data_IF_628134093680
#
_entry.id   IF_628134093680
#
_cell.length_a   1.000
_cell.length_b   1.000
_cell.length_c   1.000
_cell.angle_alpha   90.00
_cell.angle_beta   90.00
_cell.angle_gamma   90.00
#
_symmetry.space_group_name_H-M   'P 1'
#
loop_
_entity.id
_entity.type
_entity.pdbx_description
1 polymer ?
#
# COMPACT_ATOMS: atom_id res chain seq x y z
N UNK A 1 19.91 24.35 -10.10
CA UNK A 1 20.16 22.57 -10.04
C UNK A 1 18.61 22.06 -10.11
N UNK A 2 18.03 21.32 -11.35
CA UNK A 2 16.60 20.71 -11.55
C UNK A 2 17.15 19.56 -10.31
N UNK A 3 15.70 19.89 -9.74
CA UNK A 3 15.55 18.61 -8.22
C UNK A 3 15.24 17.81 -9.37
N UNK A 4 15.81 16.58 -9.43
CA UNK A 4 14.96 15.21 -10.02
C UNK A 4 14.18 14.78 -9.42
N UNK A 5 13.23 14.60 -9.97
CA UNK A 5 11.57 13.96 -9.73
C UNK A 5 12.06 12.80 -9.04
N UNK A 6 11.66 12.24 -7.88
CA UNK A 6 11.90 10.36 -7.31
C UNK A 6 11.59 9.81 -8.58
N UNK A 7 11.98 8.77 -8.13
CA UNK A 7 11.56 7.46 -9.25
C UNK A 7 10.95 6.12 -8.58
N UNK A 8 10.19 5.46 -9.57
CA UNK A 8 9.45 4.45 -8.68
C UNK A 8 10.36 3.61 -7.63
N UNK A 9 11.52 2.88 -8.37
CA UNK A 9 12.12 2.62 -7.54
C UNK A 9 12.65 3.41 -6.10
N UNK A 10 13.16 4.17 -6.23
CA UNK A 10 13.17 5.08 -4.84
C UNK A 10 12.45 5.18 -3.88
N UNK A 11 10.21 5.32 -4.17
CA UNK A 11 9.38 5.69 -3.63
C UNK A 11 9.45 4.11 -2.87
N UNK A 12 9.98 3.04 -3.41
CA UNK A 12 9.32 1.29 -3.03
C UNK A 12 10.29 1.10 -2.21
N UNK A 13 11.88 1.62 -2.17
CA UNK A 13 12.87 1.85 -1.17
C UNK A 13 12.75 2.26 -0.37
N UNK A 14 11.85 3.45 -0.32
CA UNK A 14 11.63 4.68 0.99
C UNK A 14 10.75 3.60 1.59
N UNK A 15 9.38 3.45 0.60
CA UNK A 15 8.25 2.41 1.60
C UNK A 15 8.62 1.50 2.42
N UNK A 16 9.70 0.60 1.19
CA UNK A 16 10.19 -0.67 2.21
C UNK A 16 11.17 -0.29 3.89
N UNK A 17 11.58 1.02 3.60
CA UNK A 17 12.34 0.96 4.67
C UNK A 17 11.46 2.05 5.48
N UNK A 18 10.38 2.36 5.54
CA UNK A 18 9.26 2.55 6.39
C UNK A 18 8.83 1.43 7.24
N UNK A 19 8.43 1.13 6.19
CA UNK A 19 7.21 -0.60 6.58
C UNK A 19 8.35 -1.36 7.77
N UNK A 20 9.55 -1.91 7.92
CA UNK A 20 10.51 -2.31 8.58
C UNK A 20 10.18 -1.31 10.35
N UNK A 21 10.18 -0.08 10.23
CA UNK A 21 10.06 0.71 11.62
C UNK A 21 8.92 0.71 12.01
N UNK A 22 7.58 0.77 11.68
CA UNK A 22 6.34 0.43 12.28
C UNK A 22 6.31 0.07 13.41
N UNK A 23 5.45 0.55 13.94
CA UNK A 23 5.27 0.40 15.72
C UNK A 23 3.68 0.11 15.65
N UNK A 24 3.19 -0.25 16.80
CA UNK A 24 1.96 -0.37 16.87
C UNK A 24 0.87 0.87 16.93
N UNK A 25 0.24 0.50 16.27
CA UNK A 25 -0.64 1.86 15.40
C UNK A 25 -0.52 2.44 14.87
N UNK A 26 0.58 2.45 13.99
CA UNK A 26 1.30 3.03 13.24
C UNK A 26 0.43 2.88 12.19
N UNK A 27 0.13 3.89 11.54
CA UNK A 27 0.07 3.76 9.80
C UNK A 27 0.28 4.54 8.55
N UNK A 28 0.61 4.24 7.11
CA UNK A 28 1.76 4.86 6.17
C UNK A 28 0.57 4.43 4.73
N UNK A 29 0.23 5.81 4.41
CA UNK A 29 -0.74 5.86 3.60
C UNK A 29 -0.45 6.57 2.40
N UNK A 30 -0.26 5.88 1.50
CA UNK A 30 0.64 6.01 -0.06
C UNK A 30 -1.12 6.88 -1.14
N UNK A 31 -1.30 7.66 -1.47
CA UNK A 31 -2.35 8.20 -2.20
C UNK A 31 -2.37 9.25 -3.64
N UNK A 32 -2.87 9.43 -4.28
CA UNK A 32 -3.39 9.97 -5.25
C UNK A 32 -4.37 10.19 -6.17
N UNK A 33 -5.54 11.37 -5.71
CA UNK A 33 -7.08 11.17 -5.56
C UNK A 33 -7.46 10.51 -4.55
N UNK A 34 -8.45 9.62 -5.75
CA UNK A 34 -9.38 8.09 -4.95
C UNK A 34 -8.15 7.54 -5.12
N UNK A 35 -7.44 6.78 -5.53
CA UNK A 35 -6.34 5.71 -4.90
C UNK A 35 -5.84 5.78 -4.55
N UNK A 36 -5.17 5.03 -3.55
CA UNK A 36 -4.76 4.93 -2.34
C UNK A 36 -4.21 3.44 -2.56
N UNK A 37 -2.98 3.33 -1.50
CA UNK A 37 -2.66 1.84 -0.77
C UNK A 37 -2.29 2.52 0.59
N UNK A 38 -2.30 1.79 1.63
CA UNK A 38 -1.76 1.91 3.19
C UNK A 38 -1.57 0.46 3.36
N UNK A 39 -1.46 1.19 5.03
CA UNK A 39 -0.93 -0.30 5.71
C UNK A 39 -1.43 0.13 7.14
N UNK A 40 -1.64 -0.70 8.57
CA UNK A 40 -1.39 -0.43 9.73
C UNK A 40 -0.95 -1.11 10.34
N UNK A 41 0.06 -0.94 11.16
CA UNK A 41 0.10 -1.97 12.15
C UNK A 41 -0.44 -2.21 13.61
N UNK A 42 -0.10 -3.73 13.45
CA UNK A 42 -1.20 -3.79 14.85
C UNK A 42 -1.01 -5.19 15.49
N UNK A 43 -0.16 -4.50 16.73
CA UNK A 43 0.58 -5.82 17.26
C UNK A 43 1.16 -7.06 16.99
N UNK A 44 0.57 -7.81 16.56
CA UNK A 44 0.96 -9.02 15.77
C UNK A 44 1.32 -9.57 14.45
N UNK A 45 0.43 -8.10 13.33
CA UNK A 45 0.21 -8.17 11.96
C UNK A 45 0.15 -6.95 11.44
N UNK A 46 0.58 -6.57 10.25
CA UNK A 46 0.41 -5.99 9.15
C UNK A 46 -0.60 -5.92 8.44
N UNK A 47 -1.60 -4.86 8.41
CA UNK A 47 -2.50 -5.18 7.85
C UNK A 47 -2.33 -4.56 6.59
N UNK A 48 -2.31 -4.54 5.14
CA UNK A 48 -1.94 -3.85 4.09
C UNK A 48 -3.56 -3.50 3.40
N UNK A 49 -3.93 -2.38 2.33
CA UNK A 49 -5.02 -2.58 1.66
C UNK A 49 -4.44 -2.01 0.58
N UNK A 50 -5.26 -1.96 -0.65
CA UNK A 50 -5.22 -1.20 -1.87
C UNK A 50 -7.12 -0.73 -2.02
N UNK A 51 -7.15 0.82 -2.52
CA UNK A 51 -8.52 1.17 -2.43
C UNK A 51 -9.80 -0.02 -3.42
N UNK A 52 -10.64 -0.53 -3.29
CA UNK A 52 -11.81 -1.61 -4.20
C UNK A 52 -12.68 0.09 -5.23
N UNK A 53 -13.27 -1.22 -6.14
CA UNK A 53 -14.51 -0.42 -6.57
C UNK A 53 -15.80 -0.49 -5.62
N UNK A 54 -15.42 -0.82 -4.57
CA UNK A 54 -16.52 -0.29 -3.60
C UNK A 54 -16.20 1.05 -2.89
N UNK A 55 -15.18 1.54 -3.14
CA UNK A 55 -15.05 2.86 -2.59
C UNK A 55 -14.78 3.87 -3.86
N UNK A 56 -14.81 3.11 -4.61
CA UNK A 56 -14.25 4.23 -6.07
C UNK A 56 -15.27 4.82 -6.81
N UNK A 57 -15.67 5.86 -7.60
CA UNK A 57 -16.43 6.45 -7.93
C UNK A 57 -16.58 5.72 -9.34
N UNK A 58 -17.55 6.11 -9.71
CA UNK A 58 -17.55 5.04 -11.19
C UNK A 58 -17.02 5.27 -12.39
N UNK A 59 -16.40 6.70 -12.27
CA UNK A 59 -15.48 7.24 -13.15
C UNK A 59 -13.88 6.69 -13.47
N UNK A 60 -13.58 6.16 -12.19
CA UNK A 60 -12.34 5.44 -11.36
C UNK A 60 -12.41 3.76 -11.02
N UNK A 61 -13.43 3.10 -11.82
CA UNK A 61 -13.33 2.21 -10.91
C UNK A 61 -12.30 1.19 -11.71
N UNK A 62 -11.87 0.12 -11.28
CA UNK A 62 -10.80 -0.32 -12.36
C UNK A 62 -11.89 -1.58 -12.64
N UNK A 63 -11.20 -1.97 -13.72
CA UNK A 63 -11.10 -3.24 -14.89
C UNK A 63 -11.01 -4.56 -14.59
N UNK A 64 -11.49 -5.41 -15.00
CA UNK A 64 -11.56 -6.90 -14.36
C UNK A 64 -9.87 -7.01 -14.90
N UNK A 65 -9.09 -6.20 -15.72
CA UNK A 65 -7.95 -6.44 -15.68
C UNK A 65 -7.21 -6.33 -14.92
N UNK A 66 -7.41 -5.17 -14.07
CA UNK A 66 -6.57 -4.37 -13.15
C UNK A 66 -6.70 -5.04 -12.00
N UNK A 67 -8.24 -5.36 -11.63
CA UNK A 67 -8.54 -6.36 -10.69
C UNK A 67 -7.47 -7.50 -10.24
N UNK A 68 -7.41 -8.48 -11.79
CA UNK A 68 -6.73 -9.41 -11.86
C UNK A 68 -5.40 -9.23 -11.69
N UNK A 69 -4.92 -8.12 -11.83
CA UNK A 69 -3.67 -7.95 -11.69
C UNK A 69 -3.13 -7.60 -10.08
N UNK A 70 -4.24 -7.05 -9.31
CA UNK A 70 -4.01 -6.98 -7.94
C UNK A 70 -3.79 -8.72 -7.28
N UNK A 71 -5.10 -9.66 -8.14
CA UNK A 71 -4.65 -10.84 -8.01
C UNK A 71 -3.34 -11.47 -7.76
N UNK A 72 -2.68 -11.24 -8.63
CA UNK A 72 -1.66 -11.87 -9.33
C UNK A 72 -0.57 -11.09 -8.84
N UNK A 73 -0.65 -9.89 -7.99
CA UNK A 73 0.99 -9.26 -7.60
C UNK A 73 0.81 -9.85 -5.46
N UNK A 74 -0.87 -10.65 -5.52
CA UNK A 74 -0.57 -10.93 -4.33
C UNK A 74 -1.57 -10.37 -3.32
N UNK A 75 -2.38 -9.50 -3.94
CA UNK A 75 -3.72 -9.17 -3.01
C UNK A 75 -5.18 -10.21 -2.94
N UNK A 76 -5.11 -10.16 -1.90
CA UNK A 76 -6.19 -10.84 -1.54
C UNK A 76 -8.07 -9.78 -1.95
N UNK A 77 -9.06 -10.38 -2.62
CA UNK A 77 -9.68 -9.97 -3.25
C UNK A 77 -10.77 -8.92 -2.22
N UNK A 78 -11.58 -8.16 -2.13
CA UNK A 78 -12.42 -7.56 -1.41
C UNK A 78 -13.53 -8.65 -1.14
N UNK A 79 -13.79 -8.59 0.16
CA UNK A 79 -14.97 -9.49 1.29
C UNK A 79 -15.72 -8.94 2.06
N UNK A 80 -16.76 -7.69 1.70
CA UNK A 80 -17.51 -7.12 2.47
C UNK A 80 -18.53 -8.11 3.21
N UNK A 81 -18.67 -7.54 4.35
CA UNK A 81 -18.45 -6.89 5.13
C UNK A 81 -16.88 -6.75 5.83
N UNK A 82 -16.47 -7.80 5.83
CA UNK A 82 -15.24 -7.71 6.60
C UNK A 82 -14.03 -6.93 6.12
N UNK A 83 -13.72 -7.02 4.79
CA UNK A 83 -12.55 -5.79 4.19
C UNK A 83 -13.21 -5.17 2.67
N UNK A 84 -13.23 -3.96 2.99
CA UNK A 84 -14.12 -3.80 1.46
C UNK A 84 -13.22 -3.50 0.65
N UNK A 85 -11.87 -3.31 1.14
CA UNK A 85 -10.39 -3.44 -0.03
C UNK A 85 -10.00 -4.61 0.13
N UNK A 86 -9.52 -4.13 -1.51
CA UNK A 86 -7.99 -5.63 -1.73
C UNK A 86 -7.18 -5.29 -0.59
N UNK A 87 -6.47 -6.78 0.31
CA UNK A 87 -5.88 -6.76 1.17
C UNK A 87 -4.87 -7.50 1.58
N UNK A 88 -4.29 -7.59 1.99
CA UNK A 88 -3.36 -8.81 2.46
C UNK A 88 -2.78 -8.39 4.20
N UNK A 89 -2.58 -9.57 4.94
CA UNK A 89 -2.33 -9.31 6.17
C UNK A 89 -0.94 -10.32 6.37
N UNK A 90 -0.13 -9.84 7.19
CA UNK A 90 1.49 -10.07 6.93
C UNK A 90 1.73 -10.47 8.54
N UNK A 91 1.44 -11.69 9.49
CA UNK A 91 1.93 -12.05 10.57
C UNK A 91 3.44 -11.41 11.14
N UNK A 92 3.41 -10.25 12.09
CA UNK A 92 4.75 -9.62 12.49
C UNK A 92 4.67 -10.40 14.29
N UNK A 93 5.99 -10.95 14.24
CA UNK A 93 5.67 -12.02 15.39
C UNK A 93 6.39 -10.99 16.87
N UNK A 94 5.85 -10.25 17.24
CA UNK A 94 6.39 -9.50 18.28
C UNK A 94 7.23 -10.18 19.54
N UNK A 95 8.57 -10.14 19.70
CA UNK A 95 8.99 -8.96 19.34
C UNK A 95 9.53 -8.68 18.19
N UNK A 96 9.75 -9.20 17.07
CA UNK A 96 10.26 -9.06 15.73
C UNK A 96 10.05 -8.15 14.90
N UNK A 97 10.57 -7.20 14.43
CA UNK A 97 10.00 -6.11 13.05
C UNK A 97 9.44 -6.94 12.10
N UNK A 98 8.90 -6.37 10.96
CA UNK A 98 8.98 -6.75 9.24
C UNK A 98 9.99 -7.17 8.94
N UNK A 99 10.29 -8.18 8.52
CA UNK A 99 11.65 -8.50 8.07
C UNK A 99 12.20 -7.74 6.58
N UNK A 100 13.22 -7.17 6.23
CA UNK A 100 13.68 -6.51 5.50
C UNK A 100 13.05 -6.79 3.99
N UNK A 101 12.83 -8.38 3.86
CA UNK A 101 12.50 -8.89 2.71
C UNK A 101 11.25 -8.96 2.74
N UNK A 102 9.96 -9.21 3.71
CA UNK A 102 8.52 -9.12 3.49
C UNK A 102 8.39 -7.35 3.74
N UNK A 103 9.00 -6.34 4.05
CA UNK A 103 9.23 -4.84 3.76
C UNK A 103 9.06 -4.95 2.51
N UNK A 104 10.65 -5.43 1.54
CA UNK A 104 10.67 -4.94 0.56
C UNK A 104 9.57 -5.81 -0.69
N UNK A 105 9.10 -6.73 -0.12
CA UNK A 105 8.10 -7.63 -1.08
C UNK A 105 6.10 -6.42 -0.73
N UNK A 106 6.62 -6.14 0.30
CA UNK A 106 4.80 -5.35 0.55
C UNK A 106 5.00 -3.98 0.22
N UNK A 107 6.43 -2.95 0.07
CA UNK A 107 6.72 -2.16 -0.67
C UNK A 107 6.38 -2.12 -2.08
N UNK A 108 6.62 -3.15 -2.56
CA UNK A 108 6.57 -3.28 -4.15
C UNK A 108 5.40 -4.01 -4.47
N UNK A 109 4.19 -4.26 -3.05
CA UNK A 109 2.61 -4.71 -3.74
C UNK A 109 2.14 -3.09 -3.91
N UNK A 110 2.15 -2.52 -2.50
CA UNK A 110 1.61 -0.89 -2.69
C UNK A 110 2.22 0.12 -3.59
N UNK A 111 3.35 -0.34 -4.29
CA UNK A 111 3.47 0.87 -5.22
C UNK A 111 3.13 0.29 -6.45
N UNK A 112 3.17 -0.82 -6.53
CA UNK A 112 3.08 -1.47 -7.73
C UNK A 112 1.62 -1.64 -8.14
N UNK A 113 0.74 -1.49 -7.33
CA UNK A 113 -0.56 -1.40 -7.14
C UNK A 113 -1.00 0.20 -7.49
N UNK A 114 -0.08 1.43 -7.29
CA UNK A 114 -0.08 2.45 -7.79
C UNK A 114 0.49 2.79 -8.61
N UNK A 115 1.21 2.33 -9.57
CA UNK A 115 2.04 2.42 -10.41
C UNK A 115 1.42 1.63 -11.68
N UNK A 116 1.32 0.28 -11.57
CA UNK A 116 0.34 -0.76 -12.44
C UNK A 116 -0.56 -0.95 -12.72
N UNK A 117 -1.11 -0.97 -11.89
CA UNK A 117 -3.17 -1.02 -11.69
C UNK A 117 -3.61 0.20 -11.54
N UNK A 118 -2.91 1.34 -10.66
CA UNK A 118 -3.88 2.71 -10.78
C UNK A 118 -2.95 3.74 -11.97
N UNK A 119 -2.21 3.07 -12.62
CA UNK A 119 -1.36 4.06 -13.62
C UNK A 119 -1.36 5.36 -13.43
N UNK A 120 -1.10 5.44 -12.00
CA UNK A 120 0.16 6.99 -11.55
C UNK A 120 1.12 7.11 -12.52
N UNK A 121 1.03 8.14 -12.92
CA UNK A 121 1.80 8.20 -14.51
C UNK A 121 3.56 8.43 -13.64
N UNK A 122 3.31 9.14 -12.41
CA UNK A 122 5.07 9.49 -11.64
C UNK A 122 4.70 9.44 -10.04
N UNK A 123 5.78 9.23 -9.61
CA UNK A 123 5.86 9.13 -8.22
C UNK A 123 5.96 10.06 -7.61
N UNK A 124 5.91 11.42 -7.72
CA UNK A 124 5.87 12.77 -7.49
C UNK A 124 4.99 13.32 -7.21
N UNK A 125 3.57 12.28 -7.87
CA UNK A 125 1.92 12.63 -7.78
C UNK A 125 1.83 11.99 -6.43
N UNK A 126 2.28 10.87 -5.55
CA UNK A 126 1.97 10.34 -4.60
C UNK A 126 2.09 11.13 -3.47
N UNK A 127 1.46 11.04 -2.80
CA UNK A 127 1.56 11.62 -1.85
C UNK A 127 1.49 10.88 -0.07
N UNK A 128 2.39 10.53 0.45
CA UNK A 128 2.75 10.04 1.72
C UNK A 128 2.45 10.38 2.92
N UNK A 129 1.89 9.91 3.72
CA UNK A 129 1.14 10.53 5.04
C UNK A 129 1.38 9.20 5.79
N UNK A 130 1.86 9.44 7.18
CA UNK A 130 2.86 8.49 8.08
C UNK A 130 2.04 9.36 9.48
N UNK A 131 1.34 8.70 10.34
CA UNK A 131 0.69 8.69 11.74
C UNK A 131 0.67 7.30 12.28
N UNK A 132 0.50 7.84 13.71
CA UNK A 132 0.24 6.88 14.35
C UNK A 132 -1.65 7.18 15.15
N UNK A 133 -2.44 6.05 15.14
CA UNK A 133 -3.39 6.22 15.35
C UNK A 133 -4.18 6.25 16.46
N UNK A 134 -3.05 6.23 17.72
CA UNK A 134 -3.63 6.28 18.98
C UNK A 134 -3.05 7.45 19.83
N UNK A 135 -2.16 8.39 18.78
CA UNK A 135 -1.83 9.88 19.34
C UNK A 135 -2.47 10.65 18.35
#
# INVERSE_FOLDING_TARGET
>A
MPMTSPTWQELTRTVAERLTRLDDGDVLSLQHGDFYTQCQMAEVWLHAEAVSNHHLPPEHQLSAEQEERLRADGWLPPDPPNNSNWHVKVPVLAPMPLSDDEGARLAQMMVGALRDVFKIDSPDLVQGKAFNAFY
#
